data_IF_980897553977
#
_entry.id   IF_980897553977
#
_cell.length_a   1.000
_cell.length_b   1.000
_cell.length_c   1.000
_cell.angle_alpha   90.00
_cell.angle_beta   90.00
_cell.angle_gamma   90.00
#
_symmetry.space_group_name_H-M   'P 1'
#
loop_
_entity.id
_entity.type
_entity.pdbx_description
1 polymer ?
#
# COMPACT_ATOMS: atom_id res chain seq x y z
N UNK A 1 -13.53 9.48 8.92
CA UNK A 1 -13.92 9.05 9.80
C UNK A 1 -15.35 10.15 10.84
N UNK A 2 -15.62 11.22 10.65
CA UNK A 2 -16.41 11.88 11.34
C UNK A 2 -16.46 11.96 13.24
N UNK A 3 -15.44 10.85 13.92
CA UNK A 3 -15.16 10.60 15.10
C UNK A 3 -14.54 11.47 15.57
N UNK A 4 -14.37 11.84 16.90
CA UNK A 4 -14.43 12.34 18.07
C UNK A 4 -13.20 11.49 18.42
N UNK A 5 -11.65 11.90 18.20
CA UNK A 5 -10.59 10.93 18.55
C UNK A 5 -10.08 12.42 19.85
N UNK A 6 -10.24 11.74 21.27
CA UNK A 6 -8.90 11.88 21.99
C UNK A 6 -7.72 11.88 21.79
N UNK A 7 -7.19 12.97 21.74
CA UNK A 7 -5.27 12.56 21.64
C UNK A 7 -4.69 12.62 23.07
N UNK A 8 -4.30 11.29 23.49
CA UNK A 8 -3.96 11.44 25.26
C UNK A 8 -2.37 10.95 25.02
N UNK A 9 -1.63 12.11 25.28
CA UNK A 9 -0.28 12.37 25.57
C UNK A 9 0.16 12.23 24.20
N UNK A 10 0.11 13.18 23.39
CA UNK A 10 0.77 13.59 22.27
C UNK A 10 2.58 13.67 22.63
N UNK A 11 3.65 12.90 22.13
CA UNK A 11 4.84 12.76 21.89
C UNK A 11 5.75 13.95 21.08
N UNK A 12 6.09 14.76 21.62
CA UNK A 12 6.58 15.85 20.58
C UNK A 12 8.52 14.80 20.87
N UNK A 13 8.74 15.75 19.55
CA UNK A 13 10.12 15.20 18.97
C UNK A 13 10.76 16.45 18.46
N UNK A 14 11.99 16.48 19.74
CA UNK A 14 12.76 17.68 19.22
C UNK A 14 14.48 17.06 19.39
N UNK A 15 14.65 16.95 18.55
CA UNK A 15 16.65 16.22 18.29
C UNK A 15 16.56 14.70 18.53
N UNK A 16 17.14 14.13 19.54
CA UNK A 16 16.49 13.09 20.42
C UNK A 16 15.97 12.63 21.34
N UNK A 17 15.12 14.04 21.82
CA UNK A 17 14.39 13.39 22.89
C UNK A 17 12.55 13.38 22.79
N UNK A 18 12.57 12.55 23.31
CA UNK A 18 10.97 12.59 23.37
C UNK A 18 10.23 13.28 24.70
N UNK A 19 9.92 14.26 24.36
CA UNK A 19 8.76 14.85 25.99
C UNK A 19 7.82 14.77 25.70
N UNK A 20 6.50 14.95 26.48
CA UNK A 20 5.16 15.19 26.16
C UNK A 20 4.92 16.49 25.87
N UNK A 21 4.21 16.58 24.58
CA UNK A 21 3.91 17.67 24.28
C UNK A 21 3.15 18.94 24.83
N UNK A 22 3.03 19.90 25.56
CA UNK A 22 1.89 20.91 26.08
C UNK A 22 1.27 21.23 24.68
N UNK A 23 2.17 22.17 24.53
CA UNK A 23 1.66 22.82 22.96
C UNK A 23 2.32 22.60 22.10
N UNK A 24 1.99 22.82 20.33
CA UNK A 24 3.11 22.61 19.27
C UNK A 24 2.92 23.48 18.69
N UNK A 25 3.43 24.20 17.06
CA UNK A 25 3.03 24.83 16.42
C UNK A 25 3.54 23.93 14.88
N UNK A 26 2.87 25.24 13.69
CA UNK A 26 2.89 24.09 12.36
C UNK A 26 4.29 24.00 11.95
N UNK A 27 4.62 23.20 11.71
CA UNK A 27 5.79 22.19 11.03
C UNK A 27 6.29 21.39 12.25
N UNK A 28 6.21 21.20 13.65
CA UNK A 28 6.65 20.22 14.38
C UNK A 28 5.88 18.72 13.90
N UNK A 29 6.26 17.63 14.20
CA UNK A 29 6.05 16.27 14.19
C UNK A 29 5.74 15.85 15.78
N UNK A 30 4.70 15.39 16.03
CA UNK A 30 3.88 14.91 16.89
C UNK A 30 3.40 13.31 16.64
N UNK A 31 3.86 12.75 17.54
CA UNK A 31 3.74 11.01 17.68
C UNK A 31 2.22 11.25 18.26
N UNK A 32 1.73 10.27 17.68
CA UNK A 32 0.05 10.16 18.59
C UNK A 32 -0.01 8.54 18.96
N UNK A 33 0.18 8.48 19.89
CA UNK A 33 -0.25 6.60 20.31
C UNK A 33 -1.69 6.20 19.49
N UNK A 34 -1.14 5.15 18.49
CA UNK A 34 -2.22 4.60 17.59
C UNK A 34 -2.65 3.48 18.21
N UNK A 35 -3.82 2.86 18.06
CA UNK A 35 -4.70 1.70 18.35
C UNK A 35 -5.50 1.10 17.05
N UNK A 36 -4.65 1.11 15.82
CA UNK A 36 -5.63 0.98 14.78
C UNK A 36 -6.75 1.84 14.93
N UNK A 37 -6.78 3.15 14.74
CA UNK A 37 -7.57 3.66 14.80
C UNK A 37 -7.43 5.11 13.83
N UNK A 38 -6.28 5.56 13.20
CA UNK A 38 -5.57 5.93 12.40
C UNK A 38 -4.78 5.30 11.39
N UNK A 39 -4.56 5.76 10.13
CA UNK A 39 -4.18 5.50 8.92
C UNK A 39 -3.03 6.65 8.52
N UNK A 40 -2.15 6.13 7.78
CA UNK A 40 -1.45 7.08 6.96
C UNK A 40 -1.88 8.10 5.87
N UNK A 41 -2.24 9.66 5.84
CA UNK A 41 -2.91 10.40 5.36
C UNK A 41 -4.09 10.79 5.62
N UNK A 42 -4.69 9.75 7.13
CA UNK A 42 -5.43 10.73 8.01
C UNK A 42 -5.17 11.94 8.54
N UNK A 43 -6.61 13.17 8.52
CA UNK A 43 -6.34 14.25 9.06
C UNK A 43 -6.52 14.45 10.04
N UNK A 44 -6.61 15.39 11.37
CA UNK A 44 -7.23 15.73 12.44
C UNK A 44 -7.18 17.03 12.43
N UNK A 45 -7.90 17.57 12.79
CA UNK A 45 -8.75 18.61 12.29
C UNK A 45 -9.98 18.82 13.56
N UNK A 46 -9.82 20.60 14.52
CA UNK A 46 -10.73 20.79 15.24
C UNK A 46 -12.46 20.70 14.76
N UNK A 47 -12.66 21.57 13.12
CA UNK A 47 -13.14 21.59 12.27
C UNK A 47 -13.55 20.42 11.58
N UNK A 48 -14.72 19.65 11.44
CA UNK A 48 -15.07 19.22 10.97
C UNK A 48 -15.09 19.22 9.00
N UNK A 49 -14.54 18.63 8.07
CA UNK A 49 -14.76 18.82 6.67
C UNK A 49 -13.42 19.16 6.19
N UNK A 50 -12.66 19.05 6.98
CA UNK A 50 -11.00 19.44 6.23
C UNK A 50 -10.58 18.21 6.31
N UNK A 51 -9.61 18.07 4.77
CA UNK A 51 -9.30 16.95 4.07
C UNK A 51 -7.59 17.03 3.21
N UNK A 52 -6.72 17.28 3.89
CA UNK A 52 -5.19 16.76 3.31
C UNK A 52 -5.22 15.82 2.31
N UNK A 53 -4.93 16.69 0.95
CA UNK A 53 -5.08 16.07 -0.17
C UNK A 53 -3.70 15.79 -0.47
N UNK A 54 -3.04 14.94 -1.37
CA UNK A 54 -1.69 14.69 -2.24
C UNK A 54 -0.78 13.84 -1.28
N UNK A 55 -1.00 13.62 -0.75
CA UNK A 55 -0.08 12.25 0.24
C UNK A 55 -0.21 11.00 -0.59
N UNK A 56 0.69 11.05 -1.52
CA UNK A 56 1.00 9.56 -2.26
C UNK A 56 1.01 8.04 -1.70
N UNK A 57 0.37 6.99 -2.12
CA UNK A 57 1.66 6.08 -2.18
C UNK A 57 2.53 5.98 -3.52
N UNK A 58 3.86 5.71 -3.46
CA UNK A 58 4.61 5.19 -4.47
C UNK A 58 4.53 3.93 -4.74
N UNK A 59 4.91 3.80 -6.22
CA UNK A 59 5.04 2.46 -6.72
C UNK A 59 6.20 1.56 -6.05
N UNK A 60 6.26 0.60 -5.69
CA UNK A 60 7.15 0.14 -4.89
C UNK A 60 8.33 -0.30 -5.82
N UNK A 61 9.27 -0.75 -5.07
CA UNK A 61 10.82 -0.93 -6.15
C UNK A 61 11.35 -2.40 -6.12
N UNK A 62 10.39 -2.98 -4.65
CA UNK A 62 10.42 -4.31 -4.59
C UNK A 62 9.21 -5.02 -4.34
N UNK A 63 9.43 -6.34 -5.29
CA UNK A 63 7.77 -7.39 -5.13
C UNK A 63 8.10 -8.37 -4.94
N UNK A 64 7.64 -9.20 -4.10
CA UNK A 64 7.87 -10.57 -3.24
C UNK A 64 6.04 -11.26 -3.22
N UNK A 65 5.96 -12.31 -3.79
CA UNK A 65 5.25 -13.46 -3.16
C UNK A 65 5.31 -13.58 -2.51
N UNK A 66 4.02 -13.68 -1.61
CA UNK A 66 3.46 -14.39 -0.21
C UNK A 66 3.53 -15.35 -0.18
N UNK A 67 4.20 -16.50 0.41
CA UNK A 67 4.45 -18.19 0.53
C UNK A 67 3.63 -17.84 1.98
N UNK A 68 2.32 -18.95 2.62
CA UNK A 68 2.05 -19.53 3.40
C UNK A 68 2.14 -21.27 3.68
N UNK A 69 2.53 -21.35 4.57
CA UNK A 69 3.16 -22.73 5.02
C UNK A 69 1.85 -23.39 5.59
N UNK A 70 0.90 -23.00 5.66
CA UNK A 70 -0.52 -23.76 6.77
C UNK A 70 -1.62 -23.07 5.71
N UNK A 71 -2.51 -24.05 5.47
CA UNK A 71 -3.71 -23.95 4.78
C UNK A 71 -4.56 -23.43 5.83
N UNK A 72 -4.76 -23.31 7.02
CA UNK A 72 -5.57 -22.50 7.83
C UNK A 72 -5.35 -21.63 8.14
N UNK A 73 -3.99 -20.84 8.11
CA UNK A 73 -3.44 -19.74 8.37
C UNK A 73 -4.28 -18.33 7.13
N UNK A 74 -4.70 -19.11 6.60
CA UNK A 74 -5.17 -17.83 4.98
C UNK A 74 -5.74 -16.75 5.25
N UNK A 75 -6.53 -16.83 6.48
CA UNK A 75 -7.76 -15.47 6.97
C UNK A 75 -6.33 -14.82 7.43
N UNK A 76 -5.79 -15.49 8.45
CA UNK A 76 -4.60 -14.49 9.12
C UNK A 76 -3.65 -13.69 8.81
N UNK A 77 -3.20 -14.54 7.65
CA UNK A 77 -2.15 -13.79 6.77
C UNK A 77 -3.01 -12.46 5.88
N UNK A 78 -3.91 -13.03 5.30
CA UNK A 78 -4.97 -11.82 4.39
C UNK A 78 -5.01 -10.52 5.59
N UNK A 79 -5.62 -11.21 6.66
CA UNK A 79 -6.47 -9.88 8.12
C UNK A 79 -4.36 -9.18 7.64
N UNK A 80 -3.77 -9.49 8.72
CA UNK A 80 -2.36 -9.16 8.64
C UNK A 80 -1.64 -8.54 7.46
N UNK A 81 -1.66 -8.50 6.37
CA UNK A 81 -1.11 -8.15 5.08
C UNK A 81 -2.51 -6.57 5.02
N UNK A 82 -3.30 -6.77 4.98
CA UNK A 82 -4.69 -5.31 5.01
C UNK A 82 -3.87 -4.66 6.00
N UNK A 83 -4.28 -5.05 7.35
CA UNK A 83 -3.80 -4.29 8.32
C UNK A 83 -2.18 -3.40 8.07
N UNK A 84 -1.44 -4.22 7.70
CA UNK A 84 0.23 -3.44 7.57
C UNK A 84 0.57 -2.84 6.41
N UNK A 85 -0.50 -2.65 5.52
CA UNK A 85 -0.72 -1.87 4.52
C UNK A 85 -1.47 -0.39 4.50
N UNK A 86 -2.61 -0.71 5.65
CA UNK A 86 -3.00 0.50 6.31
C UNK A 86 -1.92 1.69 7.26
N UNK A 87 -1.29 1.04 8.19
CA UNK A 87 -0.10 1.26 8.46
C UNK A 87 0.58 2.25 6.91
N UNK A 88 0.89 1.83 5.82
CA UNK A 88 1.98 2.45 4.79
C UNK A 88 3.12 2.08 4.71
N UNK A 89 3.54 0.70 5.89
CA UNK A 89 4.49 0.10 5.73
C UNK A 89 5.00 -1.11 4.45
N UNK A 90 3.87 -1.43 3.72
CA UNK A 90 3.82 -2.39 2.63
C UNK A 90 2.41 -2.35 1.76
N UNK A 91 3.10 -2.34 0.59
CA UNK A 91 1.57 -2.31 -0.72
C UNK A 91 1.60 -3.80 -0.73
N UNK A 92 0.08 -4.11 -0.88
CA UNK A 92 -0.31 -5.23 -1.19
C UNK A 92 -1.32 -5.67 -2.48
N UNK A 93 -0.69 -6.13 -3.70
CA UNK A 93 -1.28 -6.25 -4.40
C UNK A 93 -1.87 -8.08 -4.51
N UNK A 94 -3.08 -8.07 -5.45
CA UNK A 94 -3.71 -9.51 -5.44
C UNK A 94 -3.88 -9.33 -7.21
N UNK A 95 -2.67 -10.19 -7.65
CA UNK A 95 -2.96 -11.09 -9.19
C UNK A 95 -4.34 -10.93 -9.61
N UNK A 96 -4.53 -10.60 -10.71
CA UNK A 96 -6.19 -11.28 -11.10
C UNK A 96 -6.13 -13.25 -11.55
N UNK A 97 -5.13 -13.21 -11.85
CA UNK A 97 -4.66 -14.65 -11.98
C UNK A 97 -3.43 -15.41 -10.99
N UNK A 98 -4.37 -15.90 -10.54
CA UNK A 98 -3.76 -16.96 -9.30
C UNK A 98 -4.51 -16.33 -7.82
N UNK A 99 -4.60 -17.36 -6.60
CA UNK A 99 -4.75 -16.79 -5.47
C UNK A 99 -3.64 -16.37 -4.90
N UNK A 100 -3.06 -16.27 -4.73
CA UNK A 100 -1.72 -15.51 -4.21
C UNK A 100 -1.69 -13.86 -3.98
N UNK A 101 -0.87 -13.68 -3.08
CA UNK A 101 -0.89 -12.30 -2.78
C UNK A 101 1.23 -11.57 -3.43
N UNK A 102 0.90 -10.64 -3.59
CA UNK A 102 2.25 -9.81 -3.91
C UNK A 102 2.35 -9.06 -3.26
N UNK A 103 3.73 -8.49 -2.65
CA UNK A 103 3.91 -7.23 -1.10
C UNK A 103 4.82 -6.77 -2.29
N UNK A 104 4.57 -5.07 -2.12
CA UNK A 104 5.47 -4.03 -2.80
C UNK A 104 6.30 -3.17 -1.71
N UNK A 105 7.25 -3.07 -1.87
CA UNK A 105 8.32 -1.95 -0.42
C UNK A 105 8.99 -1.15 -1.13
N UNK A 106 9.68 -0.22 -0.61
CA UNK A 106 10.19 0.68 -1.22
C UNK A 106 11.82 -0.02 -1.21
N UNK A 107 11.82 -0.43 0.08
CA UNK A 107 13.24 -0.88 0.92
C UNK A 107 13.20 -2.28 1.22
N UNK A 108 14.49 -3.26 1.06
CA UNK A 108 14.41 -4.33 1.35
C UNK A 108 14.36 -4.91 2.31
N UNK A 109 14.28 -4.15 3.57
CA UNK A 109 14.87 -4.28 4.99
C UNK A 109 13.26 -4.50 5.15
N UNK A 110 11.87 -3.58 4.66
CA UNK A 110 10.52 -3.94 5.07
C UNK A 110 9.91 -5.26 5.15
N UNK A 111 10.97 -5.88 3.92
CA UNK A 111 10.44 -7.08 4.10
C UNK A 111 10.45 -8.22 5.36
N UNK A 112 11.41 -7.97 5.94
CA UNK A 112 11.95 -8.37 6.93
C UNK A 112 11.22 -7.89 8.44
N UNK A 113 10.88 -7.33 8.40
CA UNK A 113 9.55 -6.57 9.52
C UNK A 113 8.69 -6.64 9.12
N UNK A 114 8.19 -7.16 8.10
CA UNK A 114 6.92 -7.85 7.59
C UNK A 114 6.61 -8.55 7.98
N UNK A 115 7.70 -9.93 7.35
CA UNK A 115 7.27 -11.30 8.07
C UNK A 115 7.54 -11.54 9.93
N UNK A 116 8.75 -10.61 10.33
CA UNK A 116 8.28 -10.57 11.79
C UNK A 116 7.30 -10.15 12.14
N UNK A 117 6.66 -9.23 12.09
CA UNK A 117 5.20 -8.58 12.45
C UNK A 117 4.55 -9.73 12.10
N UNK A 118 4.30 -10.17 10.99
CA UNK A 118 3.31 -11.28 10.40
C UNK A 118 3.08 -12.63 11.84
N UNK A 119 4.13 -12.85 11.64
CA UNK A 119 4.53 -14.32 12.76
C UNK A 119 4.34 -13.71 14.35
N UNK A 120 4.91 -12.55 14.40
CA UNK A 120 4.49 -12.01 15.81
C UNK A 120 3.28 -11.80 16.57
N UNK A 121 2.68 -10.94 15.74
CA UNK A 121 1.18 -10.30 15.97
C UNK A 121 -0.22 -11.19 15.65
N UNK A 122 -0.15 -11.53 14.67
CA UNK A 122 -1.03 -12.68 14.32
C UNK A 122 -0.70 -14.48 14.24
N UNK A 123 0.50 -14.54 14.61
CA UNK A 123 0.83 -16.36 14.75
C UNK A 123 1.10 -16.44 13.47
N UNK A 124 1.26 -16.11 12.01
CA UNK A 124 1.08 -16.61 11.14
C UNK A 124 2.28 -16.59 10.04
N UNK A 125 3.42 -17.34 10.35
CA UNK A 125 4.92 -17.00 9.56
C UNK A 125 4.29 -16.91 8.45
N UNK A 126 4.99 -16.55 7.31
CA UNK A 126 4.95 -16.52 5.96
C UNK A 126 6.38 -16.20 5.29
N UNK A 127 6.70 -16.55 4.39
CA UNK A 127 8.23 -16.51 3.39
C UNK A 127 7.71 -15.87 1.85
N UNK A 128 8.62 -15.35 1.67
CA UNK A 128 8.39 -14.16 0.41
C UNK A 128 9.29 -14.93 -0.62
N UNK A 129 8.87 -15.00 -2.00
CA UNK A 129 8.92 -15.79 -2.55
C UNK A 129 9.51 -14.25 -3.90
N UNK A 130 10.59 -14.44 -4.61
CA UNK A 130 10.47 -13.38 -6.18
C UNK A 130 9.58 -13.48 -7.22
N UNK A 131 9.36 -12.58 -7.65
CA UNK A 131 8.36 -12.51 -8.49
C UNK A 131 9.08 -12.20 -10.12
N UNK A 132 8.92 -12.54 -11.02
CA UNK A 132 8.96 -11.66 -12.05
C UNK A 132 9.09 -9.84 -12.71
N UNK A 133 8.33 -9.68 -11.87
CA UNK A 133 8.28 -8.01 -11.84
C UNK A 133 8.91 -7.48 -11.22
N UNK A 134 9.93 -6.38 -12.14
CA UNK A 134 10.27 -5.37 -11.20
C UNK A 134 9.97 -3.83 -10.55
N UNK A 135 8.22 -3.68 -11.50
CA UNK A 135 7.77 -2.55 -10.69
C UNK A 135 6.23 -2.68 -11.12
N UNK A 136 5.23 -1.94 -10.36
CA UNK A 136 3.94 -1.69 -10.15
C UNK A 136 3.71 -0.07 -10.76
N UNK A 137 2.74 -0.39 -11.69
CA UNK A 137 2.26 0.99 -12.00
C UNK A 137 0.57 0.74 -11.97
N UNK A 138 -0.56 2.11 -11.26
CA UNK A 138 -1.71 1.74 -11.44
C UNK A 138 -2.18 2.47 -12.62
N UNK A 139 -3.46 1.46 -13.14
CA UNK A 139 -3.51 2.26 -14.56
C UNK A 139 -4.85 2.68 -14.43
N UNK A 140 -4.79 3.98 -15.08
CA UNK A 140 -5.77 4.89 -15.40
C UNK A 140 -6.85 5.07 -16.86
N UNK A 141 -7.43 4.36 -16.97
CA UNK A 141 -8.47 4.81 -18.47
C UNK A 141 -8.85 6.18 -18.60
N UNK A 142 -8.49 6.28 -19.92
CA UNK A 142 -8.74 7.73 -20.40
C UNK A 142 -9.94 7.09 -21.15
N UNK A 143 -9.65 6.31 -21.74
CA UNK A 143 -11.01 5.26 -23.44
C UNK A 143 -12.05 4.41 -22.72
N UNK A 144 -12.84 4.41 -23.01
CA UNK A 144 -13.82 3.60 -23.22
C UNK A 144 -14.09 2.56 -22.41
N UNK A 145 -15.12 1.53 -21.62
CA UNK A 145 -15.01 0.54 -20.67
C UNK A 145 -14.72 -0.51 -21.51
N UNK A 146 -15.06 -0.28 -23.21
CA UNK A 146 -14.83 -1.68 -23.88
C UNK A 146 -12.95 -1.94 -24.51
N UNK A 147 -12.31 -0.80 -24.41
CA UNK A 147 -10.67 -0.17 -24.59
C UNK A 147 -10.33 -0.98 -23.18
N UNK A 148 -10.83 -0.43 -21.92
CA UNK A 148 -10.21 -0.98 -20.88
C UNK A 148 -10.32 -2.63 -20.43
N UNK A 149 -11.51 -3.09 -20.80
CA UNK A 149 -12.15 -4.68 -20.68
C UNK A 149 -10.79 -5.46 -21.76
N UNK A 150 -10.92 -5.00 -23.05
CA UNK A 150 -9.73 -5.55 -24.10
C UNK A 150 -8.61 -5.21 -23.02
N UNK A 151 -7.48 -4.25 -22.81
CA UNK A 151 -6.81 -4.23 -22.03
C UNK A 151 -6.78 -5.08 -21.15
N UNK A 152 -7.67 -5.65 -19.94
CA UNK A 152 -7.60 -6.42 -18.90
C UNK A 152 -7.73 -8.10 -19.76
N UNK A 153 -8.42 -7.91 -20.63
CA UNK A 153 -8.41 -9.44 -20.82
C UNK A 153 -6.92 -10.13 -21.86
N UNK A 154 -6.36 -8.97 -22.34
CA UNK A 154 -5.06 -9.16 -23.01
C UNK A 154 -3.76 -9.47 -21.97
N UNK A 155 -3.70 -8.31 -21.53
CA UNK A 155 -2.72 -8.39 -19.80
C UNK A 155 -2.63 -8.84 -18.78
N UNK A 156 -3.80 -9.74 -18.53
CA UNK A 156 -5.09 -10.49 -17.49
C UNK A 156 -3.48 -11.41 -16.23
N UNK A 157 -2.54 -11.42 -17.12
CA UNK A 157 -1.22 -12.14 -15.88
C UNK A 157 -0.19 -11.14 -15.70
N UNK A 158 -0.17 -9.99 -16.00
CA UNK A 158 0.59 -8.49 -15.77
C UNK A 158 -0.28 -7.96 -14.55
N UNK A 159 -1.66 -8.26 -14.43
CA UNK A 159 -2.31 -7.33 -13.57
C UNK A 159 -2.55 -7.99 -12.15
N UNK A 160 -2.85 -6.54 -11.37
CA UNK A 160 -3.31 -7.36 -10.16
C UNK A 160 -4.16 -5.81 -9.54
N UNK A 161 -4.96 -6.31 -8.69
CA UNK A 161 -5.61 -5.15 -7.75
C UNK A 161 -4.89 -4.58 -6.35
N UNK A 162 -4.55 -3.28 -5.85
CA UNK A 162 -4.14 -2.55 -4.87
C UNK A 162 -5.72 -2.92 -3.55
N UNK A 163 -5.50 -2.69 -2.63
CA UNK A 163 -6.32 -3.20 -1.71
C UNK A 163 -7.31 -2.21 -1.57
N UNK A 164 -7.62 -1.01 -2.29
CA UNK A 164 -8.73 -0.15 -2.65
C UNK A 164 -9.51 -0.73 -3.78
N UNK A 165 -8.95 -1.99 -4.72
CA UNK A 165 -9.47 -2.84 -6.24
C UNK A 165 -8.94 -1.59 -7.03
N UNK A 166 -7.97 -0.96 -7.14
CA UNK A 166 -7.46 -0.11 -8.27
C UNK A 166 -6.87 -1.14 -8.84
N UNK A 167 -6.89 -0.72 -10.42
CA UNK A 167 -5.91 -1.71 -11.35
C UNK A 167 -4.62 -1.88 -11.08
N UNK A 168 -3.54 -2.23 -10.88
CA UNK A 168 -2.03 -2.23 -11.05
C UNK A 168 -1.64 -3.12 -11.95
N UNK A 169 -1.07 -2.77 -13.17
CA UNK A 169 0.42 -3.46 -13.69
C UNK A 169 1.39 -3.78 -13.55
N UNK A 170 1.63 -4.77 -13.56
CA UNK A 170 2.75 -5.62 -13.03
C UNK A 170 4.08 -5.70 -14.22
N UNK A 171 4.95 -4.86 -14.12
CA UNK A 171 5.88 -4.78 -15.38
C UNK A 171 6.71 -5.45 -14.84
N UNK A 172 7.63 -6.55 -15.62
CA UNK A 172 9.05 -6.89 -16.01
C UNK A 172 10.05 -6.14 -15.64
N UNK A 173 9.86 -5.52 -16.31
CA UNK A 173 11.02 -4.65 -16.60
C UNK A 173 10.42 -3.26 -17.36
N UNK A 174 11.45 -1.70 -17.13
CA UNK A 174 10.73 -0.74 -17.89
C UNK A 174 10.53 -0.55 -19.39
N UNK A 175 10.91 -1.10 -20.69
CA UNK A 175 11.02 -1.42 -21.60
C UNK A 175 9.27 -1.87 -21.86
N UNK A 176 8.77 -3.38 -21.12
CA UNK A 176 7.50 -3.98 -21.58
C UNK A 176 6.65 -2.74 -20.82
N UNK A 177 7.10 -1.75 -19.82
CA UNK A 177 5.98 -0.78 -19.53
C UNK A 177 5.62 0.27 -20.73
N UNK A 178 7.27 0.72 -20.94
CA UNK A 178 6.88 1.87 -22.42
C UNK A 178 6.45 0.70 -23.55
N UNK A 179 6.37 -0.41 -23.74
CA UNK A 179 6.07 -1.15 -25.40
C UNK A 179 3.97 -0.87 -24.49
N UNK A 180 3.75 -1.82 -23.28
CA UNK A 180 2.42 -1.76 -23.48
C UNK A 180 1.73 0.25 -23.35
N UNK A 181 2.07 1.16 -22.96
CA UNK A 181 1.92 2.18 -23.16
C UNK A 181 1.28 2.79 -24.10
N UNK A 182 2.38 2.58 -25.27
CA UNK A 182 2.67 2.72 -26.87
C UNK A 182 1.04 2.30 -27.50
N UNK A 183 1.50 0.52 -26.61
CA UNK A 183 0.04 -0.34 -27.28
C UNK A 183 -1.20 0.16 -27.21
N UNK A 184 -1.31 0.86 -26.10
CA UNK A 184 -2.86 1.18 -25.11
C UNK A 184 -2.23 2.25 -25.11
N UNK A 185 -2.65 3.58 -25.77
CA UNK A 185 -2.76 5.04 -25.27
C UNK A 185 -3.59 5.51 -24.62
N UNK A 186 -4.80 4.73 -24.70
CA UNK A 186 -5.78 5.29 -23.75
C UNK A 186 -5.63 5.02 -22.50
N UNK A 187 -4.88 4.01 -21.74
CA UNK A 187 -4.21 3.49 -20.37
C UNK A 187 -3.07 4.41 -20.05
N UNK A 188 -3.40 5.10 -18.56
CA UNK A 188 -2.12 6.16 -18.07
C UNK A 188 -1.80 5.17 -17.32
N UNK A 189 -0.20 4.88 -17.18
CA UNK A 189 0.13 4.29 -16.20
C UNK A 189 1.09 5.29 -15.56
N UNK A 190 0.58 5.44 -13.79
CA UNK A 190 1.38 5.83 -12.68
C UNK A 190 2.32 5.31 -11.78
N UNK A 191 2.99 6.17 -11.50
CA UNK A 191 4.28 5.73 -10.44
C UNK A 191 3.58 6.25 -9.03
N UNK A 192 2.46 7.16 -8.91
CA UNK A 192 2.07 7.87 -7.61
C UNK A 192 0.27 7.39 -7.76
N UNK A 193 -0.29 7.15 -6.44
CA UNK A 193 -2.03 7.21 -5.99
C UNK A 193 -1.69 7.78 -5.21
N UNK A 194 -2.81 8.58 -4.98
CA UNK A 194 -3.42 9.10 -3.80
C UNK A 194 -4.07 8.09 -2.76
N UNK A 195 -3.37 8.37 -1.71
CA UNK A 195 -3.99 7.54 -0.31
C UNK A 195 -5.76 7.73 -0.25
N UNK A 196 -6.46 7.04 -0.41
CA UNK A 196 -8.70 7.68 -0.25
C UNK A 196 -8.36 7.13 1.26
#
# INVERSE_FOLDING_TARGET
TGKSLAVQSPMLFFGQERQVAEDAVAGDVIGIPNHGTLRVGDTLAEDSGIRFTGLPAFAPEVLRRVLHGDSGKVKQVRQALEDLAEEGLVQVFRPLLGGYWIVGVVGVLQLDVLKSRIAGEYGAPIELESVPFQTARWVISKGSDAALESFKAENRSALAEDRDGRLVFLARNAWELDNIAKRYPEMSFRDTCELS
#
